data_IF_457473623888
#
_entry.id   IF_457473623888
#
_cell.length_a   1.000
_cell.length_b   1.000
_cell.length_c   1.000
_cell.angle_alpha   90.00
_cell.angle_beta   90.00
_cell.angle_gamma   90.00
#
_symmetry.space_group_name_H-M   'P 1'
#
loop_
_entity.id
_entity.type
_entity.pdbx_description
1 polymer ?
#
# COMPACT_ATOMS: atom_id res chain seq x y z
N UNK A 1 40.35 -20.59 -37.87
CA UNK A 1 38.99 -19.90 -37.06
C UNK A 1 38.37 -19.55 -36.04
N UNK A 2 38.68 -18.70 -35.31
CA UNK A 2 39.26 -17.87 -33.91
C UNK A 2 37.51 -17.26 -33.26
N UNK A 3 37.36 -18.25 -32.51
CA UNK A 3 36.28 -18.08 -31.52
C UNK A 3 35.76 -16.37 -31.31
N UNK A 4 34.83 -16.08 -31.67
CA UNK A 4 34.89 -14.62 -31.04
C UNK A 4 34.78 -14.12 -29.52
N UNK A 5 35.77 -13.64 -29.11
CA UNK A 5 35.65 -13.26 -27.39
C UNK A 5 33.82 -12.98 -27.24
N UNK A 6 33.68 -13.69 -25.66
CA UNK A 6 32.99 -13.24 -25.63
C UNK A 6 32.73 -11.57 -24.83
N UNK A 7 31.84 -10.70 -25.73
CA UNK A 7 31.51 -9.53 -25.00
C UNK A 7 32.08 -9.32 -23.55
N UNK A 8 32.50 -8.21 -23.00
CA UNK A 8 32.88 -8.28 -21.59
C UNK A 8 31.15 -7.89 -21.13
N UNK A 9 30.84 -8.78 -20.24
CA UNK A 9 30.06 -8.55 -19.20
C UNK A 9 30.04 -7.16 -19.01
N UNK A 10 28.84 -6.22 -19.62
CA UNK A 10 28.87 -4.98 -18.98
C UNK A 10 28.51 -4.90 -17.58
N UNK A 11 29.49 -4.04 -16.61
CA UNK A 11 28.97 -4.30 -15.25
C UNK A 11 27.88 -4.21 -14.54
N UNK A 12 26.76 -4.88 -14.66
CA UNK A 12 25.26 -4.95 -14.34
C UNK A 12 24.55 -5.20 -12.71
N UNK A 13 26.17 -4.18 -12.53
CA UNK A 13 26.24 -4.41 -10.72
C UNK A 13 25.56 -2.87 -10.37
N UNK A 14 25.67 -1.57 -10.73
CA UNK A 14 24.72 -0.99 -10.45
C UNK A 14 23.30 -0.93 -10.07
N UNK A 15 22.96 -0.29 -8.71
CA UNK A 15 21.75 0.03 -8.39
C UNK A 15 20.74 0.03 -9.46
N UNK A 16 21.06 0.91 -10.11
CA UNK A 16 19.48 1.58 -11.79
C UNK A 16 19.66 0.51 -12.26
N UNK A 17 20.43 -0.76 -12.59
CA UNK A 17 20.25 -1.60 -13.17
C UNK A 17 19.80 -2.64 -12.54
N UNK A 18 19.40 -2.94 -11.26
CA UNK A 18 18.92 -3.86 -10.43
C UNK A 18 17.50 -3.61 -9.94
N UNK A 19 17.29 -1.73 -9.90
CA UNK A 19 16.01 -1.86 -9.45
C UNK A 19 14.91 -1.26 -10.44
N UNK A 20 15.70 -0.74 -12.14
CA UNK A 20 14.62 -0.37 -12.92
C UNK A 20 14.70 -1.97 -14.33
N UNK A 21 13.73 -2.05 -14.88
CA UNK A 21 13.95 -2.26 -16.12
C UNK A 21 13.79 -1.12 -17.60
N UNK A 22 14.57 -0.60 -17.56
CA UNK A 22 13.87 0.41 -18.50
C UNK A 22 13.52 -0.07 -20.43
N UNK A 23 13.82 -1.43 -20.52
CA UNK A 23 12.79 -2.30 -21.08
C UNK A 23 11.42 -2.57 -21.10
N UNK A 24 10.90 -2.29 -19.66
CA UNK A 24 9.68 -2.38 -19.29
C UNK A 24 8.69 -0.89 -19.31
N UNK A 25 9.45 -0.36 -19.85
CA UNK A 25 8.92 1.40 -20.58
C UNK A 25 8.42 1.02 -22.14
N UNK A 26 7.17 1.33 -22.57
CA UNK A 26 6.11 2.57 -21.84
C UNK A 26 5.39 1.86 -20.76
N UNK A 27 5.07 2.29 -19.61
CA UNK A 27 3.88 1.83 -18.53
C UNK A 27 2.99 1.09 -19.10
N UNK A 28 2.58 -0.27 -18.64
CA UNK A 28 1.55 -1.30 -19.04
C UNK A 28 0.42 -0.03 -18.41
N UNK A 29 -0.49 -0.44 -19.67
CA UNK A 29 -1.80 0.34 -18.90
C UNK A 29 -2.57 -0.08 -17.61
N UNK A 30 -2.45 -1.10 -16.85
CA UNK A 30 -2.72 -1.04 -15.30
C UNK A 30 -2.02 0.07 -14.78
N UNK A 31 -0.53 0.07 -14.62
CA UNK A 31 0.03 1.69 -14.43
C UNK A 31 -0.37 2.52 -14.83
N UNK A 32 -0.85 3.12 -16.38
CA UNK A 32 -1.24 4.50 -16.69
C UNK A 32 -2.76 4.78 -15.63
N UNK A 33 -3.81 3.82 -15.81
CA UNK A 33 -4.63 3.37 -14.87
C UNK A 33 -5.22 3.90 -13.88
N UNK A 34 -3.76 3.37 -12.93
CA UNK A 34 -3.51 3.62 -11.32
C UNK A 34 -3.43 4.96 -11.27
N UNK A 35 -2.03 5.85 -12.36
CA UNK A 35 -1.90 6.89 -11.98
C UNK A 35 -2.83 7.72 -12.40
N UNK A 36 -3.73 7.62 -13.67
CA UNK A 36 -4.99 8.34 -13.39
C UNK A 36 -5.88 8.52 -12.59
N UNK A 37 -6.20 7.22 -11.52
CA UNK A 37 -7.03 7.34 -11.00
C UNK A 37 -6.31 8.45 -9.74
N UNK A 38 -4.69 7.99 -9.13
CA UNK A 38 -4.16 8.69 -8.28
C UNK A 38 -4.51 9.98 -8.91
N UNK A 39 -4.37 10.62 -9.85
CA UNK A 39 -4.15 12.24 -10.29
C UNK A 39 -5.53 12.79 -10.53
N UNK A 40 -6.44 11.89 -10.82
CA UNK A 40 -7.85 12.60 -9.87
C UNK A 40 -8.63 13.09 -8.74
N UNK A 41 -7.86 11.79 -7.76
CA UNK A 41 -7.75 11.98 -6.61
C UNK A 41 -7.07 13.36 -6.29
N UNK A 42 -5.70 13.32 -6.86
CA UNK A 42 -4.95 14.60 -6.69
C UNK A 42 -5.20 16.22 -6.69
N UNK A 43 -6.02 16.15 -7.69
CA UNK A 43 -6.83 17.52 -8.30
C UNK A 43 -7.98 17.50 -7.68
N UNK A 44 -9.02 16.53 -7.08
CA UNK A 44 -9.72 16.73 -6.20
C UNK A 44 -9.73 17.33 -4.76
N UNK A 45 -8.27 16.94 -4.32
CA UNK A 45 -7.54 17.25 -2.96
C UNK A 45 -6.93 18.85 -3.09
N UNK A 46 -6.25 18.82 -4.35
CA UNK A 46 -6.27 20.42 -4.71
C UNK A 46 -6.89 21.32 -4.79
N UNK A 47 -8.20 21.16 -5.04
CA UNK A 47 -9.57 22.25 -4.90
C UNK A 47 -9.77 22.55 -3.77
N UNK A 48 -9.54 21.46 -2.90
CA UNK A 48 -10.18 21.76 -1.08
C UNK A 48 -9.24 22.72 -0.73
N UNK A 49 -8.33 22.72 -0.84
CA UNK A 49 -7.12 23.87 -0.49
C UNK A 49 -6.94 23.85 0.59
N UNK A 50 -5.88 24.41 1.34
CA UNK A 50 -5.44 24.52 3.02
C UNK A 50 -3.87 23.01 2.92
N UNK A 51 -4.17 22.17 3.84
CA UNK A 51 -3.26 21.00 4.31
C UNK A 51 -3.93 19.90 2.69
N UNK A 52 -4.59 19.86 1.94
CA UNK A 52 -5.27 19.47 1.37
C UNK A 52 -4.81 19.40 -0.26
N UNK A 53 -3.81 20.88 -0.41
CA UNK A 53 -3.11 20.89 -1.46
C UNK A 53 -1.39 20.24 -1.07
N UNK A 54 -1.27 20.24 -0.02
CA UNK A 54 0.00 19.24 0.67
C UNK A 54 -0.38 17.66 0.15
N UNK A 55 -1.46 16.96 0.78
CA UNK A 55 -1.95 15.73 0.30
C UNK A 55 -1.73 15.47 -1.12
N UNK A 56 -2.11 16.52 -2.18
CA UNK A 56 -2.72 16.46 -3.49
C UNK A 56 -0.70 16.54 -4.13
N UNK A 57 -0.13 17.16 -3.77
CA UNK A 57 1.07 17.23 -4.41
C UNK A 57 2.08 15.56 -4.22
N UNK A 58 1.66 14.85 -2.67
CA UNK A 58 2.21 13.91 -1.95
C UNK A 58 1.76 12.65 -3.20
N UNK A 59 0.31 12.80 -3.67
CA UNK A 59 -0.43 11.54 -4.00
C UNK A 59 -0.36 11.67 -5.07
N UNK A 60 -0.02 12.91 -6.21
CA UNK A 60 0.77 13.32 -7.52
C UNK A 60 2.39 12.82 -7.19
N UNK A 61 3.08 12.70 -6.67
CA UNK A 61 4.52 12.09 -6.63
C UNK A 61 4.72 10.79 -6.54
N UNK A 62 3.06 10.20 -5.55
CA UNK A 62 3.69 8.65 -5.31
C UNK A 62 2.97 8.22 -6.84
N UNK A 63 2.06 8.41 -7.60
CA UNK A 63 1.76 8.24 -8.72
C UNK A 63 2.74 8.33 -9.83
N UNK A 64 3.41 9.01 -9.54
CA UNK A 64 4.83 9.57 -11.00
C UNK A 64 5.55 8.35 -9.94
N UNK A 65 5.88 8.00 -8.80
CA UNK A 65 6.97 7.15 -8.69
C UNK A 65 6.45 5.76 -8.69
N UNK A 66 4.95 5.38 -8.94
CA UNK A 66 4.29 4.27 -9.72
C UNK A 66 4.39 3.90 -10.93
N UNK A 67 4.51 5.11 -12.41
CA UNK A 67 5.31 5.17 -13.06
C UNK A 67 6.68 4.77 -13.72
N UNK A 68 7.33 4.88 -12.48
CA UNK A 68 8.75 4.25 -12.72
C UNK A 68 9.10 3.02 -13.43
N UNK A 69 9.72 2.84 -14.30
CA UNK A 69 10.36 1.29 -14.98
C UNK A 69 11.03 0.03 -13.73
N UNK A 70 10.11 0.43 -12.53
CA UNK A 70 10.27 -0.59 -11.48
C UNK A 70 10.40 -2.01 -12.15
N UNK A 71 11.77 -2.56 -11.69
CA UNK A 71 11.71 -4.34 -12.23
C UNK A 71 10.84 -4.87 -11.73
N UNK A 72 10.33 -6.04 -12.22
CA UNK A 72 9.29 -6.99 -11.99
C UNK A 72 9.63 -8.49 -12.26
N UNK A 73 9.10 -9.80 -11.56
CA UNK A 73 8.94 -9.69 -10.63
C UNK A 73 9.11 -9.35 -9.36
N UNK A 74 9.23 -7.93 -8.60
CA UNK A 74 9.27 -8.06 -7.16
C UNK A 74 10.64 -8.30 -6.22
N UNK A 75 10.28 -9.67 -6.77
CA UNK A 75 11.44 -10.78 -6.15
C UNK A 75 12.64 -10.74 -7.05
N UNK A 76 12.73 -10.36 -7.71
CA UNK A 76 14.04 -9.97 -8.76
C UNK A 76 14.59 -9.07 -8.39
N UNK A 77 14.17 -8.25 -7.55
CA UNK A 77 15.04 -7.02 -6.96
C UNK A 77 16.05 -7.28 -5.78
N UNK A 78 16.98 -6.59 -5.65
CA UNK A 78 17.74 -6.69 -4.55
C UNK A 78 17.01 -6.40 -3.79
N UNK A 79 17.49 -6.34 -2.26
CA UNK A 79 17.33 -5.82 -1.18
C UNK A 79 17.16 -4.79 -1.04
N UNK A 80 17.81 -3.93 -1.60
CA UNK A 80 17.87 -2.74 -0.89
C UNK A 80 16.95 -1.81 -1.97
N UNK A 81 16.96 -2.42 -3.44
CA UNK A 81 16.13 -1.92 -4.26
C UNK A 81 14.12 -1.60 -3.87
N UNK A 82 13.97 -3.37 -3.52
CA UNK A 82 13.14 -3.44 -2.84
C UNK A 82 12.80 -2.65 -1.13
N UNK A 83 13.59 -1.96 -0.73
CA UNK A 83 13.91 -1.30 0.41
C UNK A 83 13.38 0.40 0.09
N UNK A 84 14.10 0.71 -1.13
CA UNK A 84 14.10 1.79 -1.32
C UNK A 84 12.46 2.26 -1.94
N UNK A 85 12.18 1.35 -2.71
CA UNK A 85 10.53 1.82 -3.34
C UNK A 85 9.66 1.23 -2.14
N UNK A 86 10.23 0.58 -1.20
CA UNK A 86 8.95 0.80 0.34
C UNK A 86 8.79 1.67 1.18
N UNK A 87 10.44 2.51 0.91
CA UNK A 87 10.98 3.48 1.51
C UNK A 87 9.90 4.38 1.15
N UNK A 88 9.86 4.74 -0.42
CA UNK A 88 9.24 5.65 -0.82
C UNK A 88 7.96 5.73 -0.84
N UNK A 89 7.17 4.31 -1.04
CA UNK A 89 5.83 4.05 -0.63
C UNK A 89 4.99 4.33 0.86
N UNK A 90 5.98 3.88 1.90
CA UNK A 90 5.59 4.81 3.30
C UNK A 90 5.67 5.99 3.30
N UNK A 91 7.24 6.80 2.88
CA UNK A 91 7.60 8.03 3.14
C UNK A 91 6.00 9.48 2.31
N UNK A 92 5.42 8.78 1.59
CA UNK A 92 4.30 9.87 1.51
C UNK A 92 3.58 9.77 2.05
N UNK A 93 3.18 8.61 2.79
CA UNK A 93 2.02 9.17 3.45
C UNK A 93 2.38 9.14 5.17
N UNK A 94 3.41 8.98 5.43
CA UNK A 94 4.03 9.26 6.41
C UNK A 94 3.96 10.94 6.88
N UNK A 95 4.57 11.41 5.17
CA UNK A 95 4.75 13.12 5.02
C UNK A 95 3.25 13.79 5.09
N UNK A 96 2.55 12.98 4.59
CA UNK A 96 1.07 13.88 4.94
C UNK A 96 0.88 13.57 6.34
N UNK A 97 1.53 12.59 7.38
CA UNK A 97 0.63 12.82 8.55
C UNK A 97 2.00 14.07 9.22
N UNK A 98 2.77 14.07 9.07
CA UNK A 98 3.67 15.03 9.27
C UNK A 98 2.91 16.52 8.97
N UNK A 99 2.70 17.02 7.86
CA UNK A 99 2.05 18.01 7.63
C UNK A 99 0.73 18.49 8.25
N UNK A 100 0.02 17.05 8.18
CA UNK A 100 -1.30 17.38 9.14
C UNK A 100 -1.05 17.51 10.69
N UNK A 101 0.05 16.98 11.46
CA UNK A 101 0.10 17.51 12.64
C UNK A 101 0.97 18.87 12.94
N UNK A 102 1.26 19.27 12.13
CA UNK A 102 2.56 20.56 11.69
C UNK A 102 1.71 22.04 11.71
N UNK A 103 0.23 21.24 11.01
CA UNK A 103 -1.06 22.24 10.49
C UNK A 103 -2.12 22.31 11.81
N UNK A 104 -1.75 21.18 12.60
CA UNK A 104 -2.70 21.59 13.76
C UNK A 104 -3.87 20.95 13.05
N UNK A 105 -4.21 19.85 12.30
CA UNK A 105 -5.13 19.59 11.12
C UNK A 105 -6.40 18.43 12.73
N UNK A 106 -7.59 18.84 12.72
CA UNK A 106 -7.92 19.07 14.38
C UNK A 106 -8.63 17.50 14.21
N UNK A 107 -8.62 16.77 12.79
CA UNK A 107 -9.18 15.37 12.38
C UNK A 107 -8.37 14.30 13.04
N UNK A 108 -6.93 14.68 12.95
CA UNK A 108 -5.29 13.89 13.53
C UNK A 108 -5.70 13.04 14.90
N UNK A 109 -6.36 13.86 15.27
CA UNK A 109 -6.06 13.26 17.07
C UNK A 109 -7.52 13.29 17.47
N UNK A 110 -8.74 13.06 16.69
CA UNK A 110 -9.93 12.78 16.78
C UNK A 110 -10.89 11.38 17.24
N UNK A 111 -10.93 11.05 17.98
CA UNK A 111 -11.10 10.15 18.55
C UNK A 111 -12.61 9.64 18.26
N UNK A 112 -13.44 8.30 17.99
CA UNK A 112 -14.68 7.78 18.24
C UNK A 112 -15.43 7.91 19.00
N UNK A 113 -16.57 7.24 19.27
CA UNK A 113 -16.90 6.14 20.57
C UNK A 113 -16.81 5.06 20.79
N UNK A 114 -16.28 4.58 21.60
CA UNK A 114 -15.70 3.46 22.10
C UNK A 114 -15.96 2.17 21.09
N UNK A 115 -17.51 2.25 20.86
CA UNK A 115 -18.06 0.85 20.48
C UNK A 115 -17.76 0.47 18.99
N UNK A 116 -17.41 2.23 18.07
CA UNK A 116 -16.69 2.23 16.91
C UNK A 116 -15.62 1.21 16.54
N UNK A 117 -14.85 1.16 17.83
CA UNK A 117 -13.30 -0.06 17.61
C UNK A 117 -14.12 -1.38 17.79
N UNK A 118 -15.36 -1.74 18.39
CA UNK A 118 -15.73 -3.07 18.28
C UNK A 118 -16.31 -3.11 16.96
N UNK A 119 -16.75 -2.70 16.59
CA UNK A 119 -17.35 -2.53 15.07
C UNK A 119 -16.23 -2.74 13.98
N UNK A 120 -15.06 -1.82 14.39
CA UNK A 120 -13.79 -2.18 13.71
C UNK A 120 -13.15 -3.01 13.55
N UNK A 121 -12.84 -4.18 14.37
CA UNK A 121 -12.64 -5.43 14.98
C UNK A 121 -13.86 -6.26 14.08
N UNK A 122 -14.50 -6.43 14.47
CA UNK A 122 -15.96 -7.28 13.40
C UNK A 122 -15.76 -7.31 11.82
N UNK A 123 -15.68 -5.54 11.35
CA UNK A 123 -14.99 -5.36 10.43
C UNK A 123 -13.83 -6.44 9.70
N UNK A 124 -12.90 -5.71 10.74
CA UNK A 124 -11.73 -6.81 10.32
C UNK A 124 -11.79 -7.85 10.19
N UNK A 125 -12.56 -8.72 11.22
CA UNK A 125 -13.05 -10.22 10.85
C UNK A 125 -13.67 -11.00 9.64
N UNK A 126 -14.37 -10.13 9.83
CA UNK A 126 -15.63 -10.20 8.28
C UNK A 126 -14.37 -10.19 6.87
N UNK A 127 -13.22 -9.39 7.27
CA UNK A 127 -12.41 -8.81 5.73
C UNK A 127 -11.52 -10.14 5.90
N UNK A 128 -11.18 -10.96 7.02
CA UNK A 128 -10.35 -11.90 7.58
C UNK A 128 -10.62 -12.94 6.58
N UNK A 129 -11.95 -13.02 6.95
CA UNK A 129 -12.70 -14.64 6.25
C UNK A 129 -12.82 -14.51 5.00
N UNK A 130 -13.94 -13.65 4.29
CA UNK A 130 -13.72 -12.62 3.13
C UNK A 130 -12.29 -13.31 2.10
N UNK A 131 -11.07 -12.98 2.36
CA UNK A 131 -9.89 -12.94 2.45
C UNK A 131 -9.68 -14.54 2.22
N UNK A 132 -10.08 -15.41 2.64
CA UNK A 132 -9.68 -16.69 2.69
C UNK A 132 -8.21 -17.77 2.78
N UNK A 133 -7.84 -16.80 4.12
CA UNK A 133 -6.52 -17.11 4.80
C UNK A 133 -6.75 -18.35 5.16
N UNK A 134 -5.73 -19.13 5.17
CA UNK A 134 -5.69 -20.84 5.84
C UNK A 134 -5.49 -20.49 7.22
N UNK A 135 -5.80 -19.94 8.62
CA UNK A 135 -5.48 -19.80 9.60
C UNK A 135 -4.20 -20.74 10.20
N UNK A 136 -5.25 -22.15 9.95
CA UNK A 136 -4.50 -23.37 10.76
C UNK A 136 -2.88 -23.48 10.23
N UNK A 137 -2.27 -23.04 8.72
CA UNK A 137 -1.59 -23.55 8.21
C UNK A 137 -0.54 -21.85 8.66
N UNK A 138 -1.05 -20.80 8.91
CA UNK A 138 -0.67 -19.39 9.25
C UNK A 138 0.61 -20.08 10.23
N UNK A 139 -0.32 -20.57 11.76
CA UNK A 139 -0.25 -20.32 12.65
C UNK A 139 1.10 -21.66 12.77
N UNK A 140 0.67 -22.46 12.19
CA UNK A 140 1.88 -23.60 12.08
C UNK A 140 3.58 -23.19 11.28
N UNK A 141 3.08 -22.30 10.68
CA UNK A 141 4.03 -21.91 9.79
C UNK A 141 4.31 -22.47 8.44
N UNK A 142 3.70 -23.28 7.90
CA UNK A 142 3.74 -24.00 6.90
C UNK A 142 3.24 -23.24 5.73
N UNK A 143 2.43 -22.42 6.09
CA UNK A 143 1.85 -21.05 4.72
C UNK A 143 3.68 -20.56 4.47
N UNK A 144 4.32 -20.47 5.49
CA UNK A 144 5.45 -19.17 5.65
C UNK A 144 6.49 -20.28 4.29
N UNK A 145 6.37 -21.74 4.59
CA UNK A 145 7.12 -22.80 3.65
C UNK A 145 6.47 -22.68 2.64
N UNK A 146 5.19 -22.93 2.05
CA UNK A 146 4.16 -22.85 0.72
C UNK A 146 4.33 -21.94 -0.24
N UNK A 147 4.63 -20.51 0.81
CA UNK A 147 4.82 -19.48 -0.60
C UNK A 147 6.03 -19.56 -1.13
N UNK A 148 7.13 -20.13 -0.42
CA UNK A 148 8.34 -19.74 -1.59
C UNK A 148 9.16 -18.70 -1.18
N UNK A 149 10.00 -18.47 -1.58
CA UNK A 149 11.52 -17.47 -1.53
C UNK A 149 11.36 -16.41 -1.77
N UNK A 150 11.27 -15.65 0.12
CA UNK A 150 11.67 -13.69 -0.03
C UNK A 150 12.80 -13.79 0.63
N UNK A 151 13.80 -13.11 0.28
CA UNK A 151 15.03 -13.12 0.94
C UNK A 151 14.67 -12.06 2.62
N UNK A 152 15.10 -12.64 3.45
CA UNK A 152 14.92 -11.92 4.69
C UNK A 152 14.89 -10.45 4.87
N UNK A 153 15.74 -9.69 4.01
CA UNK A 153 15.55 -8.67 3.86
C UNK A 153 14.32 -8.01 3.52
N UNK A 154 13.85 -8.68 2.37
CA UNK A 154 12.42 -8.56 1.51
C UNK A 154 11.27 -8.86 2.47
N UNK A 155 11.32 -9.79 3.13
CA UNK A 155 10.16 -10.18 4.36
C UNK A 155 9.86 -8.88 5.47
N UNK A 156 11.49 -9.26 5.91
CA UNK A 156 11.23 -7.42 7.72
C UNK A 156 10.88 -6.65 6.33
N UNK A 157 11.27 -5.91 5.42
CA UNK A 157 10.68 -4.70 4.44
C UNK A 157 9.44 -5.06 4.22
N UNK A 158 8.49 -5.90 4.45
CA UNK A 158 7.27 -5.89 4.45
C UNK A 158 6.38 -6.16 5.75
N UNK A 159 7.39 -6.78 6.98
CA UNK A 159 6.58 -6.48 8.07
C UNK A 159 6.64 -5.29 8.26
N UNK A 160 7.55 -4.35 8.07
CA UNK A 160 7.88 -3.22 8.51
C UNK A 160 6.45 -2.00 7.92
N UNK A 161 6.42 -2.54 6.50
CA UNK A 161 5.64 -1.57 5.61
C UNK A 161 4.31 -2.16 6.07
N UNK A 162 4.11 -3.53 5.84
CA UNK A 162 2.86 -3.77 6.51
C UNK A 162 2.03 -3.18 7.99
N UNK A 163 2.72 -3.04 8.93
CA UNK A 163 2.71 -2.55 10.03
C UNK A 163 2.42 -0.63 9.89
N UNK A 164 3.33 -0.26 9.07
CA UNK A 164 3.46 1.30 9.59
C UNK A 164 3.56 2.02 8.51
N UNK A 165 2.99 1.28 7.14
CA UNK A 165 2.06 2.08 6.41
C UNK A 165 0.55 2.53 6.39
N UNK A 166 -0.40 1.38 7.20
CA UNK A 166 -1.47 2.16 7.32
C UNK A 166 -1.41 3.18 8.36
N UNK A 167 -1.29 3.65 8.96
CA UNK A 167 -1.39 4.83 9.57
C UNK A 167 -1.37 6.22 8.84
N UNK A 168 -0.23 6.29 7.72
CA UNK A 168 -0.35 7.22 7.00
C UNK A 168 -1.26 6.95 5.90
N UNK A 169 -1.46 5.51 5.25
CA UNK A 169 -2.73 5.53 4.43
C UNK A 169 -4.11 5.84 4.34
N UNK A 170 -4.50 5.79 5.78
CA UNK A 170 -5.87 5.69 6.67
C UNK A 170 -5.79 7.39 6.45
N UNK A 171 -4.53 7.85 7.16
CA UNK A 171 -4.56 9.66 6.96
C UNK A 171 -4.76 10.41 5.50
N UNK A 172 -4.18 9.69 4.67
CA UNK A 172 -3.65 10.18 3.65
C UNK A 172 -5.40 10.22 2.28
N UNK A 173 -5.73 8.65 2.69
CA UNK A 173 -6.35 8.32 1.73
C UNK A 173 -8.26 8.51 2.45
N UNK A 174 -8.27 8.58 3.69
CA UNK A 174 -9.47 8.34 4.33
C UNK A 174 -9.93 9.64 5.28
N UNK A 175 -9.23 10.45 5.92
CA UNK A 175 -9.52 11.36 6.68
C UNK A 175 -10.01 12.37 5.92
N UNK A 176 -10.02 12.91 4.69
CA UNK A 176 -11.06 13.83 4.12
C UNK A 176 -12.55 13.54 4.68
N UNK A 177 -12.84 12.08 4.83
CA UNK A 177 -14.43 11.96 4.75
C UNK A 177 -14.93 12.55 6.26
N UNK A 178 -13.51 12.31 7.18
CA UNK A 178 -14.16 13.28 8.38
C UNK A 178 -14.52 14.95 8.25
N UNK A 179 -13.98 15.82 7.40
CA UNK A 179 -13.85 16.73 6.86
C UNK A 179 -14.71 17.48 5.79
N UNK A 180 -15.39 16.44 4.96
CA UNK A 180 -16.20 16.03 3.99
C UNK A 180 -17.68 16.32 4.13
N UNK A 181 -18.32 17.85 3.44
CA UNK A 181 -19.05 18.24 3.77
C UNK A 181 -19.94 18.44 1.87
N UNK A 182 -21.41 17.63 1.51
CA UNK A 182 -22.04 17.95 0.48
C UNK A 182 -21.24 16.76 -0.28
N UNK A 183 -21.84 16.92 -1.65
CA UNK A 183 -21.77 16.16 -2.94
C UNK A 183 -20.32 15.99 -3.29
N UNK A 184 -19.78 17.12 -3.55
CA UNK A 184 -18.00 17.02 -3.61
C UNK A 184 -17.33 16.34 -2.71
N UNK A 185 -17.48 16.97 -1.46
CA UNK A 185 -17.30 15.88 -0.21
C UNK A 185 -17.23 14.54 -0.49
N UNK A 186 -18.07 13.50 -0.98
CA UNK A 186 -18.31 12.85 -1.08
C UNK A 186 -17.24 12.11 -2.42
N UNK A 187 -17.62 12.60 -2.83
CA UNK A 187 -17.01 12.08 -4.35
C UNK A 187 -15.38 12.53 -4.02
N UNK A 188 -14.75 13.39 -3.50
CA UNK A 188 -13.48 13.33 -3.23
C UNK A 188 -13.37 12.01 -2.22
N UNK A 189 -13.86 11.57 -1.11
CA UNK A 189 -13.46 10.34 -1.01
C UNK A 189 -13.76 9.62 -0.89
N UNK A 190 -14.68 9.22 -2.23
CA UNK A 190 -15.00 7.62 -2.94
C UNK A 190 -13.92 8.13 -4.31
N UNK A 191 -13.14 9.14 -4.56
CA UNK A 191 -11.70 8.99 -5.05
C UNK A 191 -10.76 8.60 -4.55
N UNK A 192 -10.30 9.25 -3.01
CA UNK A 192 -9.38 8.50 -1.92
C UNK A 192 -9.26 7.12 -2.11
N UNK A 193 -10.81 6.43 -1.71
CA UNK A 193 -10.97 4.75 -1.90
C UNK A 193 -10.30 4.51 -2.81
N UNK A 194 -10.34 4.96 -4.16
CA UNK A 194 -10.27 4.39 -5.50
C UNK A 194 -8.51 4.37 -5.63
N UNK A 195 -8.63 5.92 -5.42
CA UNK A 195 -7.12 5.60 -5.18
C UNK A 195 -6.38 4.60 -4.50
N UNK A 196 -6.43 4.41 -3.25
CA UNK A 196 -5.79 3.81 -2.38
C UNK A 196 -6.04 2.10 -2.98
N UNK A 197 -6.83 1.66 -3.42
CA UNK A 197 -7.38 0.46 -4.30
C UNK A 197 -5.85 0.54 -5.53
N UNK A 198 -6.00 1.59 -6.42
CA UNK A 198 -5.36 1.25 -7.52
C UNK A 198 -3.48 1.64 -7.26
N UNK A 199 -3.77 2.40 -6.01
CA UNK A 199 -1.98 2.48 -5.53
C UNK A 199 -1.18 0.89 -5.08
N UNK A 200 -2.03 -0.51 -4.95
CA UNK A 200 -1.72 -1.35 -4.41
C UNK A 200 -1.66 -2.20 -6.08
N UNK A 201 -2.12 -1.57 -6.91
CA UNK A 201 -2.10 -2.60 -8.38
C UNK A 201 -1.03 -2.26 -9.79
N UNK A 202 -0.37 -1.05 -8.66
CA UNK A 202 1.44 -0.66 -9.83
C UNK A 202 1.96 -2.03 -9.90
N UNK A 203 2.01 -2.64 -9.00
CA UNK A 203 3.09 -4.10 -8.91
C UNK A 203 2.46 -5.48 -9.36
N UNK A 204 1.77 -4.86 -10.37
CA UNK A 204 1.00 -5.99 -11.42
C UNK A 204 1.43 -7.58 -11.23
N UNK A 205 1.20 -8.35 -10.10
CA UNK A 205 0.99 -9.76 -10.13
C UNK A 205 -0.11 -10.70 -10.30
N UNK A 206 -0.01 -11.43 -11.46
CA UNK A 206 -1.48 -12.14 -11.86
C UNK A 206 -2.88 -12.65 -10.75
N UNK A 207 -2.04 -12.68 -9.37
CA UNK A 207 -2.86 -12.99 -8.07
C UNK A 207 -3.91 -12.00 -7.97
N UNK A 208 -3.15 -10.90 -8.15
CA UNK A 208 -4.33 -9.45 -7.28
C UNK A 208 -5.16 -9.33 -8.23
N UNK A 209 -5.12 -9.81 -9.68
CA UNK A 209 -6.35 -9.29 -10.46
C UNK A 209 -7.25 -10.65 -10.42
N UNK A 210 -7.19 -11.67 -9.66
CA UNK A 210 -8.41 -12.65 -9.23
C UNK A 210 -9.36 -11.81 -9.06
N UNK A 211 -10.81 -11.84 -9.38
CA UNK A 211 -12.12 -11.69 -9.15
C UNK A 211 -12.02 -11.55 -7.02
N UNK A 212 -11.94 -12.70 -6.92
CA UNK A 212 -12.05 -12.42 -4.88
C UNK A 212 -11.48 -11.35 -4.57
N UNK A 213 -9.66 -11.07 -4.94
CA UNK A 213 -8.84 -10.29 -4.75
C UNK A 213 -9.26 -9.16 -4.57
N UNK A 214 -10.23 -8.43 -6.05
CA UNK A 214 -10.37 -7.33 -6.33
C UNK A 214 -11.68 -7.16 -5.41
N UNK A 215 -12.73 -7.79 -5.12
CA UNK A 215 -13.93 -7.92 -4.99
C UNK A 215 -13.50 -7.63 -3.17
N UNK A 216 -12.08 -8.29 -2.03
CA UNK A 216 -12.07 -8.27 -0.61
C UNK A 216 -11.08 -6.56 -0.90
N UNK A 217 -10.53 -6.45 -1.95
CA UNK A 217 -10.02 -5.14 -1.78
C UNK A 217 -10.65 -3.92 -2.16
N UNK A 218 -11.98 -4.05 -3.14
CA UNK A 218 -13.46 -2.85 -3.11
C UNK A 218 -13.95 -3.37 -1.82
N UNK A 219 -14.51 -4.31 -1.11
CA UNK A 219 -15.15 -4.43 0.21
C UNK A 219 -14.54 -3.77 0.86
N UNK A 220 -12.87 -3.75 1.57
CA UNK A 220 -12.52 -3.46 2.43
C UNK A 220 -11.94 -1.93 2.19
N UNK A 221 -11.79 -1.07 0.72
CA UNK A 221 -12.03 0.17 1.05
C UNK A 221 -13.45 0.89 1.09
N UNK A 222 -13.97 0.27 0.48
CA UNK A 222 -15.61 1.15 0.60
C UNK A 222 -16.08 0.83 2.31
N UNK A 223 -15.79 -0.23 2.87
CA UNK A 223 -16.22 -0.73 4.74
C UNK A 223 -15.61 0.25 5.22
N UNK A 224 -14.09 0.73 4.99
CA UNK A 224 -12.87 1.35 5.96
C UNK A 224 -13.64 3.03 5.75
N UNK A 225 -13.67 3.46 4.40
CA UNK A 225 -14.30 4.57 4.35
C UNK A 225 -15.45 5.00 4.70
N UNK A 226 -16.54 4.21 5.38
CA UNK A 226 -17.38 4.21 5.49
C UNK A 226 -17.64 4.36 7.09
N UNK A 227 -16.72 3.48 7.29
CA UNK A 227 -16.09 3.74 8.85
C UNK A 227 -15.61 4.82 9.42
N UNK A 228 -15.01 5.35 8.58
CA UNK A 228 -14.36 6.73 9.05
C UNK A 228 -15.96 7.82 8.64
N UNK A 229 -16.44 8.39 8.20
CA UNK A 229 -17.51 8.45 7.61
C UNK A 229 -18.30 8.91 8.51
N UNK A 230 -18.91 7.37 9.43
CA UNK A 230 -20.02 7.32 9.95
C UNK A 230 -19.47 7.50 11.59
N UNK A 231 -18.10 7.08 11.90
CA UNK A 231 -17.24 7.38 12.96
C UNK A 231 -16.93 8.60 13.25
N UNK A 232 -16.66 9.47 12.33
CA UNK A 232 -16.20 10.74 12.31
C UNK A 232 -14.79 11.13 12.71
N UNK A 233 -14.17 9.78 12.70
CA UNK A 233 -13.10 9.41 12.97
C UNK A 233 -12.06 8.35 12.37
N UNK A 234 -10.79 8.73 12.09
CA UNK A 234 -9.49 7.70 11.07
C UNK A 234 -9.32 6.68 12.03
N UNK A 235 -9.29 6.37 13.10
CA UNK A 235 -8.87 5.58 13.85
C UNK A 235 -9.51 4.03 14.32
N UNK A 236 -10.78 4.20 14.13
CA UNK A 236 -11.42 2.72 13.89
C UNK A 236 -10.93 1.87 12.74
N UNK A 237 -11.06 2.61 11.72
CA UNK A 237 -10.46 2.07 9.94
C UNK A 237 -9.01 2.20 10.60
N UNK A 238 -8.18 2.70 11.35
CA UNK A 238 -6.87 2.32 11.20
C UNK A 238 -6.59 0.95 12.22
N UNK A 239 -7.42 0.91 12.97
CA UNK A 239 -7.46 -0.12 14.01
C UNK A 239 -8.25 -1.77 12.84
N UNK A 240 -8.98 -1.66 12.00
CA UNK A 240 -9.43 -2.67 11.56
C UNK A 240 -8.63 -2.86 10.06
N UNK A 241 -7.97 -2.05 9.98
CA UNK A 241 -6.44 -2.43 8.60
C UNK A 241 -5.71 -2.64 9.14
N UNK A 242 -5.06 -2.54 10.08
CA UNK A 242 -3.84 -3.04 11.16
C UNK A 242 -4.37 -4.42 11.23
N UNK A 243 -5.54 -4.32 11.93
CA UNK A 243 -6.02 -6.35 12.21
C UNK A 243 -6.56 -7.06 11.10
N UNK A 244 -6.83 -6.31 9.80
CA UNK A 244 -6.89 -6.66 8.82
C UNK A 244 -5.06 -7.32 8.22
N UNK A 245 -4.46 -6.59 8.20
CA UNK A 245 -2.84 -7.26 7.91
C UNK A 245 -2.08 -7.49 8.64
N UNK A 246 -2.29 -7.51 9.66
CA UNK A 246 -1.60 -8.78 10.76
C UNK A 246 -1.11 -9.97 10.23
N UNK A 247 -2.10 -10.41 9.55
CA UNK A 247 -1.94 -11.94 9.38
C UNK A 247 -0.89 -12.05 7.79
N UNK A 248 -0.46 -10.78 7.47
CA UNK A 248 0.25 -11.10 6.39
C UNK A 248 1.45 -10.52 6.97
N UNK A 249 1.69 -9.78 7.80
CA UNK A 249 3.07 -9.31 8.99
C UNK A 249 3.47 -10.12 9.56
N UNK A 250 2.50 -11.62 9.90
CA UNK A 250 2.99 -12.64 10.64
C UNK A 250 3.46 -13.30 9.56
N UNK A 251 2.92 -13.89 8.65
CA UNK A 251 3.62 -14.36 7.65
C UNK A 251 4.89 -14.15 6.85
N UNK A 252 4.94 -12.76 6.83
CA UNK A 252 6.14 -12.60 6.28
C UNK A 252 7.07 -12.48 7.62
N UNK A 253 7.14 -12.08 8.77
CA UNK A 253 7.51 -12.17 10.23
C UNK A 253 8.34 -13.56 10.02
N UNK A 254 7.46 -14.54 9.96
CA UNK A 254 7.64 -16.08 10.41
C UNK A 254 8.93 -16.58 8.76
N UNK A 255 8.64 -16.15 7.92
CA UNK A 255 9.54 -16.06 6.37
C UNK A 255 10.78 -15.49 6.81
N UNK A 256 10.68 -14.25 7.62
CA UNK A 256 12.15 -13.71 7.69
C UNK A 256 12.69 -14.44 8.92
N UNK A 257 12.69 -15.58 9.58
CA UNK A 257 13.41 -16.26 10.68
C UNK A 257 14.15 -17.36 10.12
N UNK A 258 13.79 -17.67 8.26
CA UNK A 258 14.35 -19.22 8.62
C UNK A 258 15.15 -18.77 7.76
N UNK A 259 16.51 -18.06 7.88
CA UNK A 259 17.78 -18.28 7.47
C UNK A 259 18.57 -18.81 9.16
N UNK A 260 17.65 -18.33 10.12
CA UNK A 260 19.10 -19.18 11.33
C UNK A 260 18.85 -19.73 11.91
N UNK A 261 17.85 -21.07 10.93
CA UNK A 261 17.69 -22.47 11.28
C UNK A 261 18.62 -23.54 10.47
N UNK A 262 19.15 -23.31 9.82
CA UNK A 262 20.47 -23.61 8.91
C UNK A 262 21.61 -24.05 9.03
#
# INVERSE_FOLDING_TARGET
>A
MSTPSPAPAADRTGFAARAFDRSAWPPQPARLLSAAAMAAFAVALWLQGGTWRAAAVLVALDALAGLLPWRMPRTLRTGAAYWSENALAVAVPAAFIAVAAATGAPWLTRGAAWWWYLVALGLAAVLLLAGGMNFRLLLSGDLAFLIGPSTPLQARTRVATGTLAPFGEEALYRSFAVTAAGPAGVVTSLLGAAAFIARHHVGDSHWRRAPRVVAVELLAALSLLALVALSGSVLPALLAHLVNNAPSVLLEHQRSQKESHG
#
